data_IF_896085328058
#
_entry.id   IF_896085328058
#
_cell.length_a   1.000
_cell.length_b   1.000
_cell.length_c   1.000
_cell.angle_alpha   90.00
_cell.angle_beta   90.00
_cell.angle_gamma   90.00
#
_symmetry.space_group_name_H-M   'P 1'
#
loop_
_entity.id
_entity.type
_entity.pdbx_description
1 polymer ?
#
# COMPACT_ATOMS: atom_id res chain seq x y z
N UNK A 1 -3.32 4.78 20.19
CA UNK A 1 -3.58 4.37 19.64
C UNK A 1 -2.23 3.57 18.50
N UNK A 2 -1.94 2.54 17.82
CA UNK A 2 -1.21 2.45 17.03
C UNK A 2 -0.84 3.74 15.95
N UNK A 3 -2.12 4.04 15.82
CA UNK A 3 -1.84 5.12 14.35
C UNK A 3 -0.73 6.67 15.37
N UNK A 4 -1.38 6.37 15.97
CA UNK A 4 -0.59 8.05 17.17
C UNK A 4 0.60 7.55 17.28
N UNK A 5 1.13 6.37 17.91
CA UNK A 5 2.58 6.00 18.00
C UNK A 5 3.40 6.09 16.49
N UNK A 6 2.58 5.60 15.00
CA UNK A 6 3.39 5.79 14.13
C UNK A 6 3.53 6.76 13.63
N UNK A 7 2.53 7.71 14.13
CA UNK A 7 2.57 9.31 13.38
C UNK A 7 4.41 10.07 14.47
N UNK A 8 3.84 9.58 15.79
CA UNK A 8 4.87 9.90 16.57
C UNK A 8 6.17 9.64 15.87
N UNK A 9 6.32 8.18 15.37
CA UNK A 9 7.79 8.09 15.06
C UNK A 9 7.92 8.38 13.85
N UNK A 10 7.20 8.76 12.80
CA UNK A 10 7.66 9.10 11.59
C UNK A 10 8.01 10.96 12.06
N UNK A 11 7.48 11.64 12.85
CA UNK A 11 7.71 12.72 13.54
C UNK A 11 8.91 13.21 13.93
N UNK A 12 9.63 11.90 14.71
CA UNK A 12 10.75 11.61 15.37
C UNK A 12 11.94 11.68 14.16
N UNK A 13 11.62 10.86 13.27
CA UNK A 13 12.46 10.84 12.28
C UNK A 13 13.08 12.02 11.54
N UNK A 14 11.37 12.93 10.91
CA UNK A 14 11.85 14.18 10.59
C UNK A 14 12.74 15.08 11.60
N UNK A 15 12.55 15.09 12.95
CA UNK A 15 13.21 15.91 13.70
C UNK A 15 14.81 15.24 14.01
N UNK A 16 14.98 14.30 13.87
CA UNK A 16 16.48 13.75 13.43
C UNK A 16 17.07 13.75 12.29
N UNK A 17 16.61 13.85 11.13
CA UNK A 17 16.52 14.57 9.80
C UNK A 17 17.13 15.95 10.54
N UNK A 18 16.05 16.28 10.34
CA UNK A 18 16.42 18.26 10.61
C UNK A 18 17.02 18.65 11.54
N UNK A 19 17.76 18.08 12.36
CA UNK A 19 18.85 18.31 13.42
C UNK A 19 20.24 17.95 12.82
N UNK A 20 20.67 17.37 11.82
CA UNK A 20 21.54 17.47 10.94
C UNK A 20 21.65 18.68 9.72
N UNK A 21 20.47 19.23 9.52
CA UNK A 21 20.23 19.90 8.30
C UNK A 21 19.88 22.22 9.41
N UNK A 22 19.56 21.49 10.38
CA UNK A 22 19.18 22.57 11.51
C UNK A 22 18.03 23.21 11.16
N UNK A 23 17.19 23.30 9.93
CA UNK A 23 15.64 23.31 9.70
C UNK A 23 15.02 21.78 9.13
N UNK A 24 13.70 22.24 9.71
CA UNK A 24 12.46 21.10 9.06
C UNK A 24 11.89 22.09 7.99
N UNK A 25 12.05 21.23 6.62
CA UNK A 25 11.85 21.65 5.64
C UNK A 25 10.17 21.04 5.21
N UNK A 26 9.67 21.79 3.98
CA UNK A 26 8.47 21.06 3.91
C UNK A 26 8.91 19.86 3.25
N UNK A 27 9.68 19.62 2.58
CA UNK A 27 10.31 17.98 1.77
C UNK A 27 10.52 17.18 2.29
N UNK A 28 10.97 17.38 3.90
CA UNK A 28 10.42 16.41 5.01
C UNK A 28 9.69 16.41 5.49
N UNK A 29 8.56 17.05 5.50
CA UNK A 29 7.20 16.95 5.97
C UNK A 29 6.38 15.78 5.32
N UNK A 30 6.70 16.41 3.58
CA UNK A 30 6.85 15.71 2.76
C UNK A 30 6.75 14.36 2.44
N UNK A 31 7.99 13.89 2.85
CA UNK A 31 8.71 12.75 3.02
C UNK A 31 7.73 11.58 3.65
N UNK A 32 7.50 12.42 4.95
CA UNK A 32 6.96 11.62 6.32
C UNK A 32 5.60 11.48 5.91
N UNK A 33 5.30 12.23 5.22
CA UNK A 33 3.27 11.95 4.91
C UNK A 33 3.13 10.77 3.93
N UNK A 34 4.39 10.95 2.83
CA UNK A 34 4.38 9.84 1.65
C UNK A 34 4.66 8.39 2.30
N UNK A 35 5.69 8.69 3.38
CA UNK A 35 5.79 7.05 4.51
C UNK A 35 4.77 6.89 4.66
N UNK A 36 3.86 7.80 5.23
CA UNK A 36 2.34 7.51 6.55
C UNK A 36 1.68 6.44 5.44
N UNK A 37 1.57 7.03 4.26
CA UNK A 37 0.41 6.68 3.53
C UNK A 37 0.68 5.06 2.94
N UNK A 38 2.40 5.14 2.89
CA UNK A 38 2.72 3.66 1.94
C UNK A 38 2.23 2.92 3.36
N UNK A 39 3.08 3.03 4.17
CA UNK A 39 2.52 2.29 5.73
C UNK A 39 0.98 2.15 5.84
N UNK A 40 0.15 2.54 5.54
CA UNK A 40 -1.48 2.12 5.43
C UNK A 40 -1.87 1.50 4.40
N UNK A 41 -0.99 1.58 3.48
CA UNK A 41 -1.64 0.64 2.17
C UNK A 41 -0.63 -0.83 2.19
N UNK A 42 0.54 -0.33 2.75
CA UNK A 42 1.09 -1.89 3.31
C UNK A 42 0.16 -2.72 4.32
N UNK A 43 -0.38 -2.31 5.37
CA UNK A 43 -1.11 -2.89 6.43
C UNK A 43 -2.47 -3.08 5.70
N UNK A 44 -3.12 -2.07 4.85
CA UNK A 44 -4.50 -2.41 4.34
C UNK A 44 -4.44 -4.10 3.55
N UNK A 45 -3.13 -4.32 2.83
CA UNK A 45 -3.17 -5.53 1.81
C UNK A 45 -2.93 -6.43 2.85
N UNK A 46 -1.88 -6.47 3.66
CA UNK A 46 -2.04 -7.49 5.04
C UNK A 46 -3.57 -7.82 5.86
N UNK A 47 -4.11 -6.83 6.02
CA UNK A 47 -5.26 -7.38 6.35
C UNK A 47 -6.43 -7.95 5.53
N UNK A 48 -6.69 -7.00 4.23
CA UNK A 48 -7.22 -8.05 3.10
C UNK A 48 -6.73 -9.86 3.44
N UNK A 49 -5.26 -9.76 3.26
CA UNK A 49 -4.52 -11.37 3.03
C UNK A 49 -5.33 -11.86 4.17
N UNK A 50 -5.64 -11.27 5.47
CA UNK A 50 -5.69 -11.89 6.54
C UNK A 50 -7.53 -12.33 6.06
N UNK A 51 -8.61 -11.98 5.70
CA UNK A 51 -9.21 -11.52 5.82
C UNK A 51 -10.22 -10.47 6.97
N UNK A 52 -9.60 -9.88 7.27
CA UNK A 52 -9.73 -8.97 8.12
C UNK A 52 -10.50 -7.16 7.39
N UNK A 53 -11.13 -7.87 7.13
CA UNK A 53 -12.44 -6.82 6.58
C UNK A 53 -12.51 -5.41 6.98
N UNK A 54 -12.46 -5.52 8.47
CA UNK A 54 -13.08 -4.47 9.24
C UNK A 54 -11.70 -2.91 9.30
N UNK A 55 -10.53 -4.28 9.83
CA UNK A 55 -9.09 -3.15 9.68
C UNK A 55 -9.02 -3.01 8.04
N UNK A 56 -9.21 -3.36 7.25
CA UNK A 56 -8.84 -2.57 5.88
C UNK A 56 -9.70 -1.49 5.45
N UNK A 57 -11.00 -1.70 6.32
CA UNK A 57 -11.74 -0.78 6.11
C UNK A 57 -11.77 0.91 6.88
N UNK A 58 -11.08 0.65 8.11
CA UNK A 58 -10.57 1.37 8.97
C UNK A 58 -9.21 2.17 8.80
N UNK A 59 -8.81 1.33 8.22
CA UNK A 59 -7.11 1.96 7.75
C UNK A 59 -7.58 2.94 6.55
N UNK A 60 -8.61 2.34 5.16
CA UNK A 60 -9.03 3.27 4.30
C UNK A 60 -9.67 4.56 5.11
N UNK A 61 -10.76 4.41 5.72
CA UNK A 61 -11.14 5.75 6.69
C UNK A 61 -10.28 6.33 7.00
N UNK A 62 -9.44 6.05 7.76
CA UNK A 62 -8.26 7.30 8.46
C UNK A 62 -7.29 7.39 7.21
N UNK A 63 -7.23 7.25 6.14
CA UNK A 63 -6.51 8.10 4.80
C UNK A 63 -7.47 8.75 4.50
N UNK A 64 -9.06 8.90 4.34
CA UNK A 64 -10.23 9.78 3.96
C UNK A 64 -9.73 10.76 5.02
N UNK A 65 -10.14 10.53 6.20
CA UNK A 65 -9.54 11.28 7.06
C UNK A 65 -8.27 12.63 7.20
N UNK A 66 -7.08 11.99 6.38
CA UNK A 66 -5.72 12.22 6.23
C UNK A 66 -6.43 13.54 4.94
N UNK A 67 -7.48 13.27 4.50
CA UNK A 67 -8.34 13.63 2.95
C UNK A 67 -7.13 13.74 1.64
N UNK A 68 -6.91 12.07 1.64
CA UNK A 68 -6.46 11.35 0.59
C UNK A 68 -8.03 11.33 0.04
N UNK A 69 -7.64 11.20 -1.58
CA UNK A 69 -8.64 11.43 -2.83
C UNK A 69 -9.17 9.37 -2.82
N UNK A 70 -10.35 8.79 -2.69
CA UNK A 70 -10.14 7.83 -2.69
C UNK A 70 -9.85 7.17 -4.23
N UNK A 71 -9.75 7.72 -5.18
CA UNK A 71 -8.64 7.19 -6.10
C UNK A 71 -7.70 7.18 -6.17
N UNK A 72 -6.97 7.76 -5.52
CA UNK A 72 -5.46 7.77 -5.35
C UNK A 72 -5.09 6.76 -4.27
N UNK A 73 -5.87 6.07 -3.09
CA UNK A 73 -5.75 4.76 -2.34
C UNK A 73 -6.06 3.74 -3.46
N UNK A 74 -7.32 3.64 -4.26
CA UNK A 74 -7.10 2.43 -5.05
C UNK A 74 -5.93 2.54 -5.96
N UNK A 75 -5.72 3.40 -6.36
CA UNK A 75 -4.07 3.28 -7.76
C UNK A 75 -3.05 2.86 -6.49
N UNK A 76 -3.17 3.10 -4.95
CA UNK A 76 -1.69 2.74 -4.42
C UNK A 76 -2.30 1.68 -3.81
N UNK A 77 -3.26 0.74 -3.62
CA UNK A 77 -3.61 -0.11 -3.10
C UNK A 77 -3.28 -1.20 -4.00
N UNK A 78 -3.82 -0.82 -5.92
CA UNK A 78 -3.69 -1.82 -7.04
C UNK A 78 -1.85 -2.03 -7.27
N UNK A 79 -0.88 -0.58 -6.98
CA UNK A 79 0.08 -0.84 -7.49
C UNK A 79 0.52 -1.74 -6.77
N UNK A 80 0.16 -1.35 -5.07
CA UNK A 80 1.08 -2.86 -3.74
C UNK A 80 0.77 -4.02 -4.51
N UNK A 81 -0.45 -4.14 -5.05
CA UNK A 81 -0.47 -5.73 -5.50
C UNK A 81 0.31 -5.85 -6.72
N UNK A 82 0.19 -5.28 -7.65
CA UNK A 82 1.48 -4.90 -8.97
C UNK A 82 2.88 -5.52 -8.51
N UNK A 83 3.41 -4.69 -7.36
CA UNK A 83 4.97 -5.03 -6.35
C UNK A 83 5.11 -6.34 -6.24
N UNK A 84 3.58 -6.84 -5.77
CA UNK A 84 3.76 -8.41 -5.24
C UNK A 84 3.63 -9.32 -6.37
N UNK A 85 2.83 -8.99 -7.19
CA UNK A 85 3.09 -10.04 -8.51
C UNK A 85 4.44 -10.27 -9.13
N UNK A 86 4.93 -9.30 -9.15
CA UNK A 86 6.55 -8.71 -9.43
C UNK A 86 7.61 -9.50 -8.67
N UNK A 87 7.30 -9.48 -7.49
CA UNK A 87 8.39 -10.02 -6.29
C UNK A 87 8.00 -11.42 -6.08
N UNK A 88 6.86 -11.96 -6.77
CA UNK A 88 6.25 -13.38 -6.27
C UNK A 88 6.69 -13.78 -7.89
N UNK A 89 7.05 -13.44 -8.88
CA UNK A 89 7.12 -13.63 -10.60
C UNK A 89 8.56 -13.83 -10.32
N UNK A 90 9.63 -12.96 -9.98
CA UNK A 90 10.93 -13.07 -9.76
C UNK A 90 11.21 -14.41 -8.90
N UNK A 91 10.73 -14.28 -7.16
CA UNK A 91 10.97 -15.50 -6.45
C UNK A 91 10.60 -16.53 -7.00
N UNK A 92 9.76 -16.93 -7.80
CA UNK A 92 9.10 -18.25 -8.64
C UNK A 92 10.62 -18.75 -9.71
N UNK A 93 11.28 -17.63 -10.49
CA UNK A 93 12.24 -17.72 -11.17
C UNK A 93 13.44 -18.43 -10.44
N UNK A 94 13.79 -18.24 -8.81
CA UNK A 94 14.75 -18.62 -8.27
C UNK A 94 15.60 -17.40 -7.76
N UNK A 95 15.29 -15.96 -8.16
CA UNK A 95 16.40 -15.10 -7.67
C UNK A 95 16.10 -14.83 -6.65
N UNK A 96 17.44 -14.20 -5.44
CA UNK A 96 17.58 -13.78 -3.53
C UNK A 96 16.82 -12.42 -3.90
N UNK A 97 16.79 -12.06 -2.83
CA UNK A 97 16.49 -10.99 -2.22
C UNK A 97 17.28 -9.88 -2.70
N UNK A 98 18.45 -9.70 -2.89
CA UNK A 98 18.79 -8.82 -3.32
C UNK A 98 18.86 -8.74 -4.98
N UNK A 99 18.58 -9.72 -5.45
CA UNK A 99 18.70 -9.82 -6.89
C UNK A 99 16.74 -8.60 -7.49
N UNK A 100 16.00 -9.64 -6.81
CA UNK A 100 14.89 -8.94 -6.78
C UNK A 100 14.64 -7.63 -6.28
N UNK A 101 15.40 -7.04 -5.19
CA UNK A 101 15.43 -5.94 -5.22
C UNK A 101 15.85 -5.00 -6.20
N UNK A 102 16.93 -5.35 -6.95
CA UNK A 102 17.47 -4.92 -7.37
C UNK A 102 16.33 -4.78 -9.25
N UNK A 103 16.03 -5.98 -9.72
CA UNK A 103 15.19 -5.86 -10.89
C UNK A 103 13.79 -5.42 -10.13
N UNK A 104 13.47 -5.11 -9.15
CA UNK A 104 12.02 -4.66 -9.06
C UNK A 104 12.14 -3.10 -8.45
N UNK A 105 13.59 -2.32 -8.68
CA UNK A 105 13.86 -1.27 -8.46
C UNK A 105 13.17 -0.74 -6.69
N UNK A 106 13.42 -1.99 -6.07
CA UNK A 106 13.35 -1.96 -4.53
C UNK A 106 14.40 -1.61 -3.69
N UNK A 107 14.60 -0.91 -2.62
CA UNK A 107 15.30 -1.18 -1.55
C UNK A 107 14.91 -2.77 -1.16
N UNK A 108 16.82 -3.29 -0.76
CA UNK A 108 16.59 -4.38 0.00
C UNK A 108 15.67 -5.01 0.97
N UNK A 109 15.39 -4.14 2.12
CA UNK A 109 14.90 -4.08 2.86
C UNK A 109 13.32 -4.37 2.99
N UNK A 110 12.40 -3.30 1.63
CA UNK A 110 11.44 -3.38 1.21
C UNK A 110 10.98 -4.50 0.55
N UNK A 111 12.52 -4.78 -0.29
CA UNK A 111 11.93 -6.07 -1.28
C UNK A 111 11.72 -7.32 -0.31
N UNK A 112 12.42 -7.59 0.88
CA UNK A 112 11.93 -8.88 1.84
C UNK A 112 10.34 -8.68 2.11
N UNK A 113 10.15 -7.22 3.03
CA UNK A 113 8.90 -7.32 3.83
C UNK A 113 8.10 -7.59 2.64
N UNK A 114 8.03 -6.94 1.07
CA UNK A 114 7.47 -7.35 -0.04
C UNK A 114 7.31 -8.93 -0.22
N UNK A 115 8.77 -9.86 -0.51
CA UNK A 115 8.48 -11.38 -0.93
C UNK A 115 7.33 -11.98 0.54
N UNK A 116 7.72 -11.20 2.07
CA UNK A 116 7.16 -12.09 2.64
C UNK A 116 5.15 -11.70 2.51
N UNK A 117 5.20 -10.51 2.14
CA UNK A 117 3.71 -10.20 1.53
C UNK A 117 3.17 -11.35 0.73
N UNK A 118 4.02 -11.25 -0.59
CA UNK A 118 3.55 -12.11 -1.72
C UNK A 118 3.25 -13.24 -1.01
N UNK A 119 3.70 -14.17 -0.41
CA UNK A 119 3.86 -15.59 0.23
C UNK A 119 2.26 -15.83 0.45
N UNK A 120 1.29 -14.57 0.57
CA UNK A 120 0.04 -14.90 1.26
C UNK A 120 -0.71 -14.94 0.14
N UNK A 121 -0.43 -14.51 -1.17
CA UNK A 121 -1.29 -14.76 -2.08
C UNK A 121 -1.03 -15.68 -3.70
N UNK A 122 -1.23 -16.14 -4.41
CA UNK A 122 -1.29 -17.10 -5.24
C UNK A 122 -1.02 -15.78 -6.79
N UNK A 123 -0.18 -16.27 -7.82
CA UNK A 123 -0.54 -15.37 -8.68
C UNK A 123 -1.68 -14.95 -9.30
N UNK A 124 -2.17 -15.97 -9.52
CA UNK A 124 -3.61 -15.97 -10.02
C UNK A 124 -4.32 -15.09 -9.31
N UNK A 125 -4.70 -15.05 -8.03
CA UNK A 125 -5.20 -14.12 -7.12
C UNK A 125 -4.46 -12.50 -7.23
N UNK A 126 -3.21 -12.71 -7.43
CA UNK A 126 -2.64 -11.26 -7.58
C UNK A 126 -2.70 -10.28 -9.13
N UNK A 127 -2.88 -11.81 -10.00
CA UNK A 127 -3.76 -10.93 -11.22
C UNK A 127 -5.15 -10.36 -11.31
N UNK A 128 -5.94 -11.02 -10.50
CA UNK A 128 -7.45 -10.99 -10.61
C UNK A 128 -7.73 -9.41 -9.73
N UNK A 129 -6.74 -9.72 -8.59
CA UNK A 129 -7.22 -8.41 -8.26
C UNK A 129 -6.60 -6.82 -9.11
N UNK A 130 -5.59 -6.90 -9.67
CA UNK A 130 -5.07 -5.96 -10.61
C UNK A 130 -5.98 -5.80 -12.45
N UNK A 131 -6.59 -6.93 -12.17
CA UNK A 131 -8.15 -6.71 -13.02
C UNK A 131 -9.12 -6.07 -12.98
N UNK A 132 -9.56 -6.48 -11.43
CA UNK A 132 -11.06 -5.54 -10.76
C UNK A 132 -10.43 -4.80 -10.24
N UNK A 133 -9.50 -4.02 -10.10
CA UNK A 133 -9.25 -2.79 -9.74
C UNK A 133 -8.93 -1.76 -10.72
N UNK A 134 -8.69 -1.84 -12.11
CA UNK A 134 -8.61 -1.64 -13.32
C UNK A 134 -10.33 -1.42 -13.60
N UNK A 135 -10.85 -2.07 -13.57
CA UNK A 135 -12.18 -1.93 -14.02
C UNK A 135 -13.46 -1.38 -12.73
N UNK A 136 -13.05 -1.15 -11.53
CA UNK A 136 -13.31 -0.46 -10.94
C UNK A 136 -13.26 0.75 -11.26
N UNK A 137 -11.57 1.29 -11.71
CA UNK A 137 -11.44 2.88 -11.90
C UNK A 137 -12.18 3.21 -13.15
N UNK A 138 -12.43 2.11 -14.30
CA UNK A 138 -13.48 2.69 -15.51
C UNK A 138 -14.97 3.29 -15.00
N UNK A 139 -15.42 1.85 -13.94
CA UNK A 139 -16.72 1.86 -13.41
C UNK A 139 -16.89 3.68 -12.86
N UNK A 140 -15.67 3.89 -12.51
CA UNK A 140 -15.73 5.82 -12.03
C UNK A 140 -15.84 6.17 -12.96
N UNK A 141 -14.89 6.23 -13.65
CA UNK A 141 -14.38 7.22 -15.10
C UNK A 141 -15.74 7.10 -15.64
N UNK A 142 -16.70 5.87 -16.08
CA UNK A 142 -17.88 6.38 -16.78
C UNK A 142 -18.78 6.71 -15.80
N UNK A 143 -19.24 6.80 -14.48
CA UNK A 143 -20.16 7.17 -13.60
C UNK A 143 -21.06 6.43 -13.19
N UNK A 144 -20.47 4.67 -13.55
CA UNK A 144 -21.48 3.62 -12.96
C UNK A 144 -21.41 3.45 -11.23
N UNK A 145 -20.11 4.67 -10.64
CA UNK A 145 -19.66 4.36 -9.30
C UNK A 145 -18.74 5.59 -9.16
N UNK A 146 -19.04 5.92 -7.55
CA UNK A 146 -18.89 7.11 -6.39
C UNK A 146 -17.10 6.31 -6.61
N UNK A 147 -16.52 7.20 -6.50
CA UNK A 147 -15.17 7.34 -5.75
C UNK A 147 -14.52 6.18 -4.87
N UNK A 148 -15.56 6.79 -3.15
CA UNK A 148 -15.36 6.35 -2.54
C UNK A 148 -16.18 4.52 -2.64
N UNK A 149 -17.22 4.40 -3.06
CA UNK A 149 -17.69 2.99 -3.31
C UNK A 149 -16.92 2.10 -3.52
N UNK A 150 -16.82 2.96 -4.61
CA UNK A 150 -15.41 1.74 -5.63
C UNK A 150 -14.37 0.88 -4.97
N UNK A 151 -13.94 2.23 -3.95
CA UNK A 151 -12.50 1.77 -2.87
C UNK A 151 -13.08 0.55 -1.96
N UNK A 152 -14.59 1.36 -1.47
CA UNK A 152 -14.65 0.11 -0.23
C UNK A 152 -15.57 -0.98 -0.70
N UNK A 153 -15.79 -1.48 -2.68
CA UNK A 153 -16.05 -2.55 -2.66
C UNK A 153 -14.71 -3.31 -3.21
N UNK A 154 -13.82 -2.80 -3.59
CA UNK A 154 -12.66 -3.49 -3.61
C UNK A 154 -12.02 -3.76 -2.54
N UNK A 155 -12.28 -3.52 -1.05
CA UNK A 155 -11.75 -3.72 0.21
C UNK A 155 -12.23 -4.81 0.63
N UNK A 156 -13.77 -4.82 0.19
CA UNK A 156 -14.72 -5.76 0.72
C UNK A 156 -14.52 -7.46 -0.37
N UNK A 157 -14.62 -7.12 -1.68
CA UNK A 157 -14.54 -8.45 -2.30
C UNK A 157 -13.18 -8.89 -1.84
N UNK A 158 -11.79 -7.91 -1.98
CA UNK A 158 -10.61 -8.89 -1.72
C UNK A 158 -10.32 -8.99 -0.13
N UNK A 159 -11.18 -9.01 0.59
CA UNK A 159 -11.26 -9.65 1.90
C UNK A 159 -12.08 -10.83 2.06
N UNK A 160 -12.65 -11.07 1.12
CA UNK A 160 -13.40 -12.42 1.11
C UNK A 160 -12.80 -13.48 0.44
N UNK A 161 -12.92 -14.69 1.00
CA UNK A 161 -11.85 -15.58 0.88
C UNK A 161 -12.92 -16.96 0.42
#
# INVERSE_FOLDING_TARGET
GTDMENIQGELEKVFCYALERDTITKEDIDAVCVTQITNHIFEMVDAVAAGNQQKALDLYYELLALKEPPMRILFLLVRQYRILFHVKALANQGYGRKEIASKAGLHPFVAGKNMEQAKRFKMGQLRRVMEEGAQLEQDVKTGLLTDNLAVELFIVKQSER
#
